data_IF_211308151959
#
_entry.id   IF_211308151959
#
_cell.length_a   1.000
_cell.length_b   1.000
_cell.length_c   1.000
_cell.angle_alpha   90.00
_cell.angle_beta   90.00
_cell.angle_gamma   90.00
#
_symmetry.space_group_name_H-M   'P 1'
#
loop_
_entity.id
_entity.type
_entity.pdbx_description
1 polymer ?
#
# COMPACT_ATOMS: atom_id res chain seq x y z
N UNK A 1 -4.45 8.58 8.19
CA UNK A 1 -2.77 7.89 7.88
C UNK A 1 -2.16 9.00 7.26
N UNK A 2 -2.05 10.10 6.23
CA UNK A 2 -1.17 11.12 5.96
C UNK A 2 -0.12 11.05 7.30
N UNK A 3 -0.80 12.11 8.18
CA UNK A 3 -0.01 12.98 9.55
C UNK A 3 0.56 11.85 10.44
N UNK A 4 0.23 10.75 10.59
CA UNK A 4 1.14 9.94 11.31
C UNK A 4 2.29 8.57 10.58
N UNK A 5 2.03 8.93 9.12
CA UNK A 5 3.38 8.60 8.17
C UNK A 5 4.36 9.92 8.16
N UNK A 6 3.74 11.01 8.06
CA UNK A 6 4.48 12.00 8.09
C UNK A 6 5.40 12.36 9.34
N UNK A 7 4.90 12.04 10.73
CA UNK A 7 5.46 12.02 11.52
C UNK A 7 6.39 10.58 12.07
N UNK A 8 6.18 9.78 11.21
CA UNK A 8 6.98 8.52 10.95
C UNK A 8 8.49 8.81 10.21
N UNK A 9 7.77 9.38 9.00
CA UNK A 9 9.21 9.88 8.42
C UNK A 9 10.20 10.42 8.58
N UNK A 10 9.78 11.54 9.68
CA UNK A 10 11.11 12.22 10.61
C UNK A 10 11.95 11.67 11.86
N UNK A 11 11.09 10.46 11.99
CA UNK A 11 11.78 9.68 12.69
C UNK A 11 13.49 9.37 12.33
N UNK A 12 14.28 9.83 13.10
CA UNK A 12 15.98 9.41 13.29
C UNK A 12 16.41 8.27 13.09
N UNK A 13 15.57 7.29 13.52
CA UNK A 13 16.26 5.44 13.72
C UNK A 13 16.52 5.51 12.44
N UNK A 14 17.60 3.96 12.58
CA UNK A 14 18.14 3.61 11.55
C UNK A 14 16.42 2.07 11.87
N UNK A 15 15.84 1.62 10.34
CA UNK A 15 15.06 0.31 9.87
C UNK A 15 15.86 -0.59 9.98
N UNK A 16 15.90 -1.72 10.09
CA UNK A 16 16.37 -3.50 9.90
C UNK A 16 17.05 -3.46 8.60
N UNK A 17 17.52 -2.25 8.15
CA UNK A 17 17.83 -2.14 6.36
C UNK A 17 19.28 -1.74 7.20
N UNK A 18 19.55 -0.85 7.94
CA UNK A 18 20.53 0.88 7.97
C UNK A 18 20.05 1.44 7.74
N UNK A 19 18.83 1.95 6.85
CA UNK A 19 18.73 3.10 6.38
C UNK A 19 17.59 4.28 7.48
N UNK A 20 17.51 5.08 7.22
CA UNK A 20 16.55 6.36 7.13
C UNK A 20 15.11 5.76 6.85
N UNK A 21 13.81 6.11 7.66
CA UNK A 21 12.37 5.92 6.96
C UNK A 21 12.21 6.03 5.85
N UNK A 22 12.71 7.08 5.61
CA UNK A 22 12.53 8.48 4.60
C UNK A 22 13.87 8.00 3.29
N UNK A 23 13.99 8.63 2.17
CA UNK A 23 14.97 9.34 1.14
C UNK A 23 13.94 8.50 0.08
N UNK A 24 15.15 8.55 -1.11
CA UNK A 24 15.03 8.68 -2.45
C UNK A 24 15.01 6.54 -2.84
N UNK A 25 13.68 6.46 -3.26
CA UNK A 25 13.20 5.00 -3.26
C UNK A 25 12.77 4.56 -1.81
N UNK A 26 12.16 5.65 -0.96
CA UNK A 26 11.56 4.86 0.72
C UNK A 26 10.43 6.05 0.54
N UNK A 27 10.23 6.04 2.01
CA UNK A 27 8.87 6.70 2.18
C UNK A 27 8.98 8.17 2.35
N UNK A 28 8.43 8.67 0.41
CA UNK A 28 8.81 10.06 0.37
C UNK A 28 7.08 10.51 0.64
N UNK A 29 7.39 12.02 0.52
CA UNK A 29 5.84 12.72 0.70
C UNK A 29 4.74 12.23 -0.60
N UNK A 30 5.88 12.38 -1.92
CA UNK A 30 4.60 11.98 -2.72
C UNK A 30 3.67 10.34 -2.47
N UNK A 31 4.73 9.64 -2.27
CA UNK A 31 4.41 7.83 -1.58
C UNK A 31 3.20 8.11 -0.79
N UNK A 32 3.58 9.06 0.40
CA UNK A 32 2.51 9.08 1.22
C UNK A 32 1.01 9.77 0.90
N UNK A 33 1.51 10.71 0.06
CA UNK A 33 0.28 11.20 -0.69
C UNK A 33 -0.45 10.01 -1.30
N UNK A 34 -0.29 9.27 -1.98
CA UNK A 34 -0.49 8.19 -2.47
C UNK A 34 -1.01 7.11 -1.75
N UNK A 35 -0.41 6.72 -0.76
CA UNK A 35 -1.22 5.24 0.64
C UNK A 35 -2.13 6.57 0.87
N UNK A 36 -2.25 8.03 1.25
CA UNK A 36 -3.31 8.27 1.98
C UNK A 36 -4.49 8.36 1.24
N UNK A 37 -4.39 8.46 -0.42
CA UNK A 37 -5.24 8.77 -1.45
C UNK A 37 -5.94 7.57 -1.72
N UNK A 38 -5.39 6.20 -1.71
CA UNK A 38 -5.43 4.91 -1.90
C UNK A 38 -6.66 4.59 -0.54
N UNK A 39 -5.84 4.53 0.61
CA UNK A 39 -6.56 4.43 2.03
C UNK A 39 -8.10 5.19 1.75
N UNK A 40 -8.04 6.66 2.05
CA UNK A 40 -9.64 7.29 1.73
C UNK A 40 -10.79 7.19 0.49
N UNK A 41 -9.57 6.35 -0.17
CA UNK A 41 -10.67 5.47 -1.68
C UNK A 41 -11.55 4.17 -0.91
N UNK A 42 -10.08 3.43 -0.42
CA UNK A 42 -11.12 2.26 0.60
C UNK A 42 -11.74 2.47 1.65
N UNK A 43 -11.83 3.58 2.67
CA UNK A 43 -13.26 3.75 3.22
C UNK A 43 -14.43 4.52 2.72
N UNK A 44 -13.72 5.41 1.49
CA UNK A 44 -15.25 5.69 1.04
C UNK A 44 -15.93 5.01 0.14
N UNK A 45 -15.02 3.76 -0.32
CA UNK A 45 -16.14 2.75 -1.27
C UNK A 45 -16.87 1.95 -0.57
N UNK A 46 -16.76 2.03 1.02
CA UNK A 46 -16.99 0.70 2.21
C UNK A 46 -17.19 0.89 2.58
N UNK A 47 -18.62 2.19 2.93
CA UNK A 47 -18.56 2.49 4.03
C UNK A 47 -19.82 1.89 4.95
N UNK A 48 -20.34 1.26 4.35
CA UNK A 48 -21.71 0.47 5.00
C UNK A 48 -21.32 -1.26 5.33
N UNK A 49 -19.80 -2.04 5.25
CA UNK A 49 -19.28 -2.78 5.53
C UNK A 49 -17.92 -2.89 6.17
N UNK A 50 -17.98 -3.00 7.65
CA UNK A 50 -16.26 -2.65 8.26
C UNK A 50 -15.59 -3.80 7.94
N UNK A 51 -16.13 -4.93 7.42
CA UNK A 51 -15.53 -6.11 7.27
C UNK A 51 -14.82 -5.96 5.80
N UNK A 52 -15.43 -5.63 4.58
CA UNK A 52 -15.40 -4.80 3.78
C UNK A 52 -14.02 -4.08 3.44
N UNK A 53 -14.14 -2.66 4.39
CA UNK A 53 -13.62 -1.73 4.68
C UNK A 53 -12.27 -2.00 5.08
N UNK A 54 -12.01 -2.75 6.02
CA UNK A 54 -10.76 -3.16 6.48
C UNK A 54 -10.25 -4.00 5.18
N UNK A 55 -10.81 -5.12 4.85
CA UNK A 55 -9.76 -5.68 3.66
C UNK A 55 -9.42 -4.80 2.52
N UNK A 56 -10.29 -4.06 2.43
CA UNK A 56 -9.79 -2.59 0.94
C UNK A 56 -8.49 -1.81 1.83
N UNK A 57 -8.95 -1.30 3.08
CA UNK A 57 -7.23 -1.12 3.68
C UNK A 57 -6.29 -1.93 3.45
N UNK A 58 -6.57 -2.92 3.51
CA UNK A 58 -5.48 -3.99 3.63
C UNK A 58 -4.28 -4.10 2.41
N UNK A 59 -5.72 -4.26 1.59
CA UNK A 59 -5.40 -4.08 -0.45
C UNK A 59 -4.67 -2.70 -0.32
N UNK A 60 -4.68 -1.91 -0.34
CA UNK A 60 -3.57 -0.87 -0.09
C UNK A 60 -1.98 -1.20 0.11
N UNK A 61 -1.93 -1.68 1.47
CA UNK A 61 -0.92 -2.27 2.18
C UNK A 61 -0.10 -3.41 0.91
N UNK A 62 -0.94 -4.56 1.02
CA UNK A 62 -0.93 -5.36 0.17
C UNK A 62 -0.02 -5.30 -1.45
N UNK A 63 -1.16 -3.80 -2.13
CA UNK A 63 -0.22 -3.88 -3.37
C UNK A 63 0.71 -2.51 -2.60
N UNK A 64 1.24 -2.27 -2.24
CA UNK A 64 3.06 -1.25 -2.52
C UNK A 64 3.16 -2.27 -1.88
N UNK A 65 3.33 -3.41 -1.24
CA UNK A 65 4.29 -4.41 -0.45
C UNK A 65 4.57 -5.38 -1.80
N UNK A 66 3.85 -5.53 -2.98
CA UNK A 66 3.93 -6.49 -3.92
C UNK A 66 5.12 -6.46 -4.68
N UNK A 67 6.07 -7.06 -5.41
CA UNK A 67 6.78 -7.43 -6.01
C UNK A 67 6.46 -8.14 -7.56
N UNK A 68 7.41 -8.57 -8.27
CA UNK A 68 7.41 -9.53 -9.33
C UNK A 68 7.93 -10.70 -9.09
N UNK A 69 8.40 -10.93 -8.24
CA UNK A 69 8.62 -12.17 -7.35
C UNK A 69 7.89 -12.71 -6.57
N UNK A 70 7.01 -11.85 -5.85
CA UNK A 70 5.89 -12.16 -4.84
C UNK A 70 4.57 -10.52 -5.16
N UNK A 71 4.13 -11.25 -6.11
CA UNK A 71 2.71 -10.68 -6.12
C UNK A 71 2.27 -10.77 -5.65
N UNK A 72 1.50 -9.86 -5.00
CA UNK A 72 0.56 -9.24 -3.26
C UNK A 72 -0.99 -8.72 -3.41
N UNK A 73 -1.80 -9.13 -4.45
CA UNK A 73 -3.33 -8.50 -5.52
C UNK A 73 -4.30 -9.13 -5.13
N UNK A 74 -3.94 -10.17 -4.49
CA UNK A 74 -5.27 -10.95 -3.63
C UNK A 74 -6.86 -10.27 -2.81
N UNK A 75 -6.22 -8.89 -2.14
CA UNK A 75 -7.13 -8.24 -1.79
C UNK A 75 -7.60 -7.00 -2.27
N UNK A 76 -6.83 -6.82 -3.49
CA UNK A 76 -7.35 -5.85 -4.77
C UNK A 76 -8.83 -6.14 -5.45
N UNK A 77 -9.55 -5.28 -5.53
CA UNK A 77 -10.60 -5.70 -6.38
C UNK A 77 -10.69 -6.12 -7.92
N UNK A 78 -11.52 -6.99 -8.33
CA UNK A 78 -10.74 -8.05 -9.55
C UNK A 78 -11.78 -7.60 -10.35
N UNK A 79 -11.54 -7.15 -11.69
CA UNK A 79 -12.38 -6.62 -12.79
C UNK A 79 -11.52 -5.79 -13.56
N UNK A 80 -12.30 -5.22 -14.69
CA UNK A 80 -11.81 -4.36 -15.52
C UNK A 80 -11.79 -2.58 -15.14
N UNK A 81 -12.79 -2.48 -13.96
CA UNK A 81 -12.78 -1.45 -13.77
C UNK A 81 -12.14 -1.19 -11.84
N UNK A 82 -10.73 -2.28 -12.29
CA UNK A 82 -9.86 -2.34 -10.74
C UNK A 82 -9.15 -0.87 -10.36
N UNK A 83 -8.56 -0.69 -9.61
CA UNK A 83 -7.91 0.19 -9.71
C UNK A 83 -6.47 -0.16 -9.71
N UNK A 84 -6.33 -1.70 -9.69
CA UNK A 84 -5.28 -2.61 -9.33
C UNK A 84 -5.38 -2.55 -10.70
N UNK A 85 -3.80 -2.58 -11.45
CA UNK A 85 -3.20 -2.89 -12.66
C UNK A 85 -3.03 -3.79 -13.09
N UNK A 86 -2.62 -4.60 -11.71
CA UNK A 86 -2.50 -6.21 -11.89
C UNK A 86 -3.69 -6.50 -12.39
N UNK A 87 -4.47 -6.55 -11.13
CA UNK A 87 -6.07 -7.40 -11.36
C UNK A 87 -6.56 -7.30 -12.82
N UNK A 88 -6.35 -5.70 -13.54
CA UNK A 88 -6.86 -5.51 -15.22
C UNK A 88 -5.97 -6.23 -15.76
N UNK A 89 -4.55 -6.24 -15.81
CA UNK A 89 -4.13 -7.39 -16.56
C UNK A 89 -3.88 -8.93 -16.61
N UNK A 90 -4.68 -9.23 -15.27
CA UNK A 90 -5.26 -11.15 -15.48
C UNK A 90 -6.40 -10.70 -15.97
N UNK A 91 -7.01 -9.95 -15.97
CA UNK A 91 -8.72 -10.19 -16.64
C UNK A 91 -8.26 -9.74 -18.23
N UNK A 92 -7.40 -9.07 -18.69
CA UNK A 92 -7.06 -9.17 -20.10
C UNK A 92 -5.78 -10.23 -20.26
N UNK A 93 -5.86 -11.04 -19.88
CA UNK A 93 -4.95 -12.26 -19.95
C UNK A 93 -3.36 -11.70 -20.66
N UNK A 94 -3.02 -10.77 -20.01
CA UNK A 94 -1.34 -9.57 -20.23
C UNK A 94 -0.68 -10.01 -19.17
N UNK A 95 -0.70 -10.15 -18.31
CA UNK A 95 0.02 -10.25 -16.55
C UNK A 95 1.45 -10.80 -16.98
N UNK A 96 1.58 -11.05 -17.40
CA UNK A 96 2.95 -11.74 -17.85
C UNK A 96 3.83 -9.89 -18.30
N UNK A 97 3.56 -10.04 -19.11
CA UNK A 97 3.83 -8.50 -19.59
C UNK A 97 4.07 -7.18 -18.20
N UNK A 98 3.29 -7.37 -16.90
CA UNK A 98 3.57 -6.67 -15.33
C UNK A 98 4.58 -6.27 -14.85
N UNK A 99 4.69 -5.17 -14.83
CA UNK A 99 6.16 -4.74 -13.54
C UNK A 99 5.78 -4.15 -12.91
N UNK A 100 6.26 -4.26 -11.68
CA UNK A 100 5.59 -3.33 -10.55
C UNK A 100 6.72 -2.48 -10.56
N UNK A 101 5.94 -1.08 -9.97
CA UNK A 101 6.29 0.10 -10.00
C UNK A 101 6.59 0.47 -8.58
N UNK A 102 6.75 1.04 -8.26
CA UNK A 102 7.03 1.92 -6.66
C UNK A 102 7.06 1.17 -5.46
N UNK A 103 8.22 -0.53 -5.75
CA UNK A 103 7.91 -0.66 -4.62
C UNK A 103 8.66 -0.53 -3.24
N UNK A 104 7.97 -0.35 -1.70
CA UNK A 104 9.05 0.42 -0.91
C UNK A 104 10.36 -0.90 -0.26
N UNK A 105 10.79 -0.73 0.32
CA UNK A 105 11.82 -1.50 0.92
C UNK A 105 11.14 -2.30 1.86
N UNK A 106 11.47 -3.79 2.09
CA UNK A 106 10.56 -4.61 3.26
C UNK A 106 10.58 -3.61 4.09
N UNK A 107 11.96 -3.42 4.69
CA UNK A 107 11.86 -2.61 6.14
C UNK A 107 10.94 -1.59 6.06
N UNK A 108 10.83 -0.37 5.62
CA UNK A 108 9.75 0.65 4.89
C UNK A 108 8.57 0.17 5.27
N UNK A 109 8.41 -0.55 4.95
CA UNK A 109 6.63 -1.39 4.94
C UNK A 109 6.48 -1.78 6.13
N UNK A 110 7.12 -2.63 7.09
CA UNK A 110 7.29 -3.10 8.50
C UNK A 110 6.71 -2.45 9.06
N UNK A 111 7.75 -0.95 9.09
CA UNK A 111 7.96 0.47 10.21
C UNK A 111 6.31 1.37 9.46
N UNK A 112 5.54 0.80 8.42
CA UNK A 112 4.11 1.95 8.50
C UNK A 112 3.31 0.77 8.78
N UNK A 113 3.34 -0.68 8.87
CA UNK A 113 2.46 -1.80 9.26
C UNK A 113 1.69 -1.32 10.27
N UNK A 114 2.18 -0.77 11.38
CA UNK A 114 0.95 -0.17 12.33
C UNK A 114 0.54 0.66 12.17
N UNK A 115 0.69 1.85 11.25
CA UNK A 115 -0.38 2.47 10.88
C UNK A 115 -1.33 2.18 10.43
N UNK A 116 -1.10 1.42 9.32
CA UNK A 116 -2.56 0.45 9.03
C UNK A 116 -3.40 -0.56 9.48
N UNK A 117 -2.06 -1.04 10.72
CA UNK A 117 -3.32 -1.83 11.55
C UNK A 117 -4.03 -1.29 12.94
N UNK A 118 -3.39 0.19 13.31
CA UNK A 118 -4.31 0.96 13.63
C UNK A 118 -5.53 1.79 13.34
N UNK A 119 -5.48 1.87 12.23
CA UNK A 119 -6.50 2.83 11.05
C UNK A 119 -7.71 1.73 10.60
N UNK A 120 -7.06 0.74 10.34
CA UNK A 120 -7.93 -0.67 10.26
C UNK A 120 -8.75 -0.96 11.49
N UNK A 121 -8.60 -0.90 12.40
CA UNK A 121 -9.25 -1.03 13.63
C UNK A 121 -10.58 -0.15 13.99
N UNK A 122 -11.72 0.13 14.17
CA UNK A 122 -12.73 1.44 14.81
C UNK A 122 -12.34 1.22 16.42
#
# INVERSE_FOLDING_TARGET
MGTRLRKLKQMSSKLSDGNSIGGKGRLTDRMIDLITTYYGNAIRQNKTCLSDMRKAVWAVYFHIRSSDEEPLHSFCPVGPNSWCKYQNQVVEGSVETFRHSNKLPVAVMDAIKPVFNDLSQP
#
